data_IF_298825227654
#
_entry.id   IF_298825227654
#
_cell.length_a   1.000
_cell.length_b   1.000
_cell.length_c   1.000
_cell.angle_alpha   90.00
_cell.angle_beta   90.00
_cell.angle_gamma   90.00
#
_symmetry.space_group_name_H-M   'P 1'
#
loop_
_entity.id
_entity.type
_entity.pdbx_description
1 polymer ?
#
# COMPACT_ATOMS: atom_id res chain seq x y z
N UNK A 1 -12.75 -1.40 38.05
CA UNK A 1 -12.81 -0.74 36.64
C UNK A 1 -11.90 -1.01 35.90
N UNK A 2 -11.08 -2.26 36.17
CA UNK A 2 -9.83 -2.37 34.81
C UNK A 2 -9.95 -3.21 33.73
N UNK A 3 -11.59 -3.73 33.23
CA UNK A 3 -12.36 -4.98 32.50
C UNK A 3 -12.10 -3.90 31.12
N UNK A 4 -12.44 -2.51 31.20
CA UNK A 4 -12.53 -1.36 30.38
C UNK A 4 -11.19 -0.53 30.09
N UNK A 5 -10.25 -0.54 31.11
CA UNK A 5 -8.89 0.34 30.94
C UNK A 5 -8.00 -0.38 30.07
N UNK A 6 -8.36 -2.13 30.26
CA UNK A 6 -7.52 -2.73 29.29
C UNK A 6 -7.81 -2.95 27.89
N UNK A 7 -9.33 -3.04 27.46
CA UNK A 7 -9.40 -3.04 26.17
C UNK A 7 -9.36 -1.73 25.58
N UNK A 8 -9.56 -0.34 25.83
CA UNK A 8 -8.73 0.72 25.64
C UNK A 8 -7.80 0.96 25.14
N UNK A 9 -6.76 0.31 25.81
CA UNK A 9 -5.34 -0.18 25.80
C UNK A 9 -4.74 -0.31 24.96
N UNK A 10 -5.40 -1.34 24.33
CA UNK A 10 -5.09 -2.79 23.69
C UNK A 10 -5.12 -1.74 21.96
N UNK A 11 -6.79 -1.29 22.10
CA UNK A 11 -7.08 -0.51 20.40
C UNK A 11 -5.97 0.69 20.59
N UNK A 12 -5.83 1.64 21.67
CA UNK A 12 -4.76 2.60 21.48
C UNK A 12 -3.65 2.00 20.56
N UNK A 13 -2.83 1.26 21.58
CA UNK A 13 -1.76 0.52 21.11
C UNK A 13 -1.52 0.37 19.68
N UNK A 14 -2.71 -0.38 18.79
CA UNK A 14 -3.17 -1.06 17.59
C UNK A 14 -2.97 0.52 16.95
N UNK A 15 -3.87 1.51 17.42
CA UNK A 15 -4.06 2.43 16.47
C UNK A 15 -2.79 3.39 16.37
N UNK A 16 -1.74 3.16 17.38
CA UNK A 16 0.06 3.66 17.72
C UNK A 16 0.29 3.27 16.07
N UNK A 17 0.02 1.96 16.17
CA UNK A 17 0.67 0.80 15.16
C UNK A 17 0.16 1.17 13.83
N UNK A 18 -1.39 1.23 13.54
CA UNK A 18 -1.90 1.62 12.27
C UNK A 18 -1.61 2.90 11.63
N UNK A 19 -1.70 4.24 12.59
CA UNK A 19 -1.40 5.34 11.90
C UNK A 19 0.35 5.69 12.00
N UNK A 20 1.26 4.95 12.85
CA UNK A 20 2.96 4.78 12.77
C UNK A 20 3.55 4.52 11.24
N UNK A 21 3.03 2.93 10.76
CA UNK A 21 2.80 2.65 9.51
C UNK A 21 2.39 3.01 8.39
N UNK A 22 1.01 4.11 8.92
CA UNK A 22 0.48 4.54 7.66
C UNK A 22 1.44 5.39 7.08
N UNK A 23 1.66 6.46 8.49
CA UNK A 23 2.51 7.67 7.77
C UNK A 23 4.22 7.46 7.73
N UNK A 24 4.68 6.15 8.19
CA UNK A 24 5.90 5.77 7.68
C UNK A 24 6.02 5.56 6.03
N UNK A 25 4.97 4.85 6.21
CA UNK A 25 4.86 4.34 4.25
C UNK A 25 4.47 5.08 3.62
N UNK A 26 3.80 6.44 3.55
CA UNK A 26 3.35 7.41 2.94
C UNK A 26 4.74 8.33 3.09
N UNK A 27 5.31 8.89 3.78
CA UNK A 27 7.01 9.63 3.96
C UNK A 27 7.67 8.65 2.89
N UNK A 28 8.13 7.46 3.41
CA UNK A 28 9.00 6.47 2.48
C UNK A 28 8.66 6.61 1.10
N UNK A 29 7.38 6.38 0.37
CA UNK A 29 6.75 6.34 -0.71
C UNK A 29 7.20 7.70 -1.54
N UNK A 30 6.69 8.54 -0.57
CA UNK A 30 6.82 9.69 -1.09
C UNK A 30 8.20 10.14 -0.98
N UNK A 31 9.45 10.11 -0.47
CA UNK A 31 10.76 10.45 -0.73
C UNK A 31 11.11 9.59 -1.94
N UNK A 32 10.93 7.84 -2.19
CA UNK A 32 11.22 7.61 -3.04
C UNK A 32 10.86 7.78 -4.28
N UNK A 33 9.72 8.38 -4.56
CA UNK A 33 9.41 8.99 -5.84
C UNK A 33 10.15 9.97 -6.17
N UNK A 34 9.96 10.94 -5.19
CA UNK A 34 10.93 12.45 -4.94
C UNK A 34 12.07 12.06 -5.71
N UNK A 35 13.19 11.18 -5.34
CA UNK A 35 14.14 10.25 -5.69
C UNK A 35 14.54 9.80 -7.07
N UNK A 36 13.34 9.56 -7.68
CA UNK A 36 13.55 9.02 -8.99
C UNK A 36 13.20 9.92 -10.08
N UNK A 37 12.37 10.62 -9.70
CA UNK A 37 12.12 11.96 -10.85
C UNK A 37 13.44 13.37 -10.42
N UNK A 38 14.54 12.57 -11.43
CA UNK A 38 15.58 13.76 -11.52
C UNK A 38 14.90 14.95 -12.32
N UNK A 39 14.06 14.60 -13.01
CA UNK A 39 13.05 15.94 -13.96
C UNK A 39 13.32 17.24 -13.55
N UNK A 40 12.46 17.04 -12.35
CA UNK A 40 12.54 18.38 -11.15
C UNK A 40 13.81 19.19 -10.87
N UNK A 41 14.71 18.44 -11.10
CA UNK A 41 16.01 19.26 -10.63
C UNK A 41 16.34 18.83 -8.75
N UNK A 42 15.59 17.80 -8.99
CA UNK A 42 16.05 17.33 -7.49
C UNK A 42 17.03 17.12 -6.60
N UNK A 43 18.31 16.85 -7.73
CA UNK A 43 19.15 17.02 -7.10
C UNK A 43 19.96 18.33 -6.40
N UNK A 44 18.94 19.64 -7.43
CA UNK A 44 19.32 20.74 -6.90
C UNK A 44 18.77 21.09 -5.72
N UNK A 45 17.66 20.64 -5.64
CA UNK A 45 16.29 20.57 -4.30
C UNK A 45 16.54 19.91 -3.15
N UNK A 46 17.50 19.08 -3.34
CA UNK A 46 18.68 18.41 -2.07
C UNK A 46 20.16 19.26 -1.41
N UNK A 47 20.60 19.84 -2.90
CA UNK A 47 21.12 20.93 -2.42
C UNK A 47 20.39 22.50 -1.87
N UNK A 48 19.32 22.67 -2.22
CA UNK A 48 18.86 23.70 -1.46
C UNK A 48 18.38 23.50 0.01
N UNK A 49 17.94 22.42 -0.17
CA UNK A 49 17.77 22.14 1.24
C UNK A 49 18.38 21.96 2.72
N UNK A 50 19.54 21.65 1.98
CA UNK A 50 21.50 21.55 2.88
C UNK A 50 21.88 22.61 2.96
N UNK A 51 22.21 23.72 2.03
CA UNK A 51 22.77 24.47 2.01
C UNK A 51 22.44 25.98 2.84
N UNK A 52 23.50 26.35 4.02
CA UNK A 52 23.05 27.07 4.82
C UNK A 52 22.73 28.43 3.97
N UNK A 53 23.38 29.13 3.32
CA UNK A 53 23.39 30.74 2.68
C UNK A 53 22.25 30.28 0.70
N UNK A 54 21.86 31.35 1.12
CA UNK A 54 21.21 31.31 -0.03
C UNK A 54 21.76 31.51 -0.89
N UNK A 55 23.11 32.11 -1.16
CA UNK A 55 24.36 32.05 -2.22
C UNK A 55 25.23 30.95 -2.73
N UNK A 56 24.92 30.50 -2.01
CA UNK A 56 25.56 28.77 -2.16
C UNK A 56 24.66 28.06 -3.18
N UNK A 57 23.64 28.48 -3.52
CA UNK A 57 22.59 27.63 -4.18
C UNK A 57 23.31 27.87 -5.85
N UNK A 58 22.19 26.76 -6.34
CA UNK A 58 22.78 26.67 -8.10
C UNK A 58 21.76 27.89 -8.35
N UNK A 59 20.20 28.30 -8.15
CA UNK A 59 19.61 29.76 -8.52
C UNK A 59 20.41 30.33 -8.37
N UNK A 60 20.60 31.11 -7.45
CA UNK A 60 21.56 31.94 -7.12
C UNK A 60 22.19 32.66 -7.62
N UNK A 61 23.49 31.58 -8.06
CA UNK A 61 24.41 31.59 -8.36
C UNK A 61 24.06 32.09 -10.32
N UNK A 62 23.15 31.17 -10.88
CA UNK A 62 22.61 31.67 -11.92
C UNK A 62 22.20 32.79 -12.16
N UNK A 63 20.92 33.00 -11.66
CA UNK A 63 20.29 34.67 -11.52
C UNK A 63 21.49 35.81 -11.23
N UNK A 64 22.74 35.72 -10.30
CA UNK A 64 23.52 36.47 -10.61
C UNK A 64 24.61 36.30 -11.85
N UNK A 65 24.20 34.98 -12.79
CA UNK A 65 25.05 34.88 -13.68
C UNK A 65 24.27 35.67 -14.98
N UNK A 66 22.76 35.41 -15.08
CA UNK A 66 21.68 36.10 -15.53
C UNK A 66 21.86 37.58 -15.38
N UNK A 67 22.38 38.17 -14.34
CA UNK A 67 22.18 40.05 -13.97
C UNK A 67 23.32 40.67 -14.82
N UNK A 68 24.54 39.72 -14.86
CA UNK A 68 25.66 39.72 -15.56
C UNK A 68 25.62 39.84 -17.00
N UNK A 69 25.14 38.82 -17.39
CA UNK A 69 24.55 39.25 -18.94
C UNK A 69 24.01 39.75 -18.67
N UNK A 70 22.81 40.52 -18.69
CA UNK A 70 21.97 41.29 -18.84
C UNK A 70 22.81 42.88 -18.94
N UNK A 71 23.78 43.05 -17.75
CA UNK A 71 24.65 44.14 -17.84
C UNK A 71 26.01 44.28 -18.91
N UNK A 72 26.11 43.29 -19.46
CA UNK A 72 27.41 42.65 -20.35
C UNK A 72 26.84 42.78 -22.15
N UNK A 73 25.79 42.65 -22.10
CA UNK A 73 24.73 42.68 -23.59
C UNK A 73 24.26 44.01 -23.83
N UNK A 74 23.36 44.77 -22.31
CA UNK A 74 23.40 46.37 -22.54
C UNK A 74 24.46 46.96 -22.71
N UNK A 75 25.48 46.72 -22.27
CA UNK A 75 27.06 47.50 -22.44
C UNK A 75 27.30 47.90 -23.77
N UNK A 76 27.03 46.36 -24.54
CA UNK A 76 28.50 46.42 -25.65
C UNK A 76 27.22 46.68 -26.98
N UNK A 77 25.89 46.42 -27.34
CA UNK A 77 25.09 46.43 -27.95
C UNK A 77 24.76 48.26 -28.44
N UNK A 78 24.59 47.97 -29.97
CA UNK A 78 24.40 49.78 -30.08
C UNK A 78 23.20 50.51 -29.93
N UNK A 79 21.91 49.70 -29.48
CA UNK A 79 21.04 50.56 -28.97
C UNK A 79 21.06 50.70 -28.01
N UNK A 80 21.05 51.58 -27.36
CA UNK A 80 21.75 51.64 -26.45
C UNK A 80 20.52 52.34 -25.15
N UNK A 81 19.59 53.72 -25.58
CA UNK A 81 18.53 53.94 -24.03
C UNK A 81 17.65 52.86 -24.19
N UNK A 82 16.99 52.34 -24.90
CA UNK A 82 15.46 51.33 -24.70
C UNK A 82 15.77 50.28 -23.56
N UNK A 83 17.68 49.91 -24.04
CA UNK A 83 17.59 48.90 -23.48
C UNK A 83 18.18 49.07 -22.51
N UNK A 84 18.97 50.26 -21.54
CA UNK A 84 19.69 50.97 -20.75
C UNK A 84 18.45 50.55 -19.55
N UNK A 85 17.34 51.20 -20.07
CA UNK A 85 16.10 51.57 -19.14
C UNK A 85 15.56 50.23 -18.84
N UNK A 86 15.66 49.42 -19.86
CA UNK A 86 14.52 47.58 -19.44
C UNK A 86 15.62 47.12 -18.22
N UNK A 87 17.43 47.09 -18.65
CA UNK A 87 18.16 46.31 -17.82
C UNK A 87 17.68 47.43 -16.31
N UNK A 88 18.28 48.79 -16.22
CA UNK A 88 17.77 49.79 -14.84
C UNK A 88 16.49 49.27 -14.35
N UNK A 89 15.54 49.10 -15.17
CA UNK A 89 14.16 48.60 -14.89
C UNK A 89 13.98 47.25 -13.69
N UNK A 90 14.63 46.40 -14.53
CA UNK A 90 14.82 44.87 -13.52
C UNK A 90 16.05 44.88 -12.44
N UNK A 91 17.20 45.57 -12.66
CA UNK A 91 17.91 45.62 -11.51
C UNK A 91 17.23 46.32 -10.46
N UNK A 92 16.91 47.44 -10.68
CA UNK A 92 15.94 48.39 -9.28
C UNK A 92 14.93 47.75 -9.02
N UNK A 93 14.29 46.65 -9.31
CA UNK A 93 13.21 45.77 -8.38
C UNK A 93 14.07 44.85 -7.62
N UNK A 94 15.39 44.72 -7.90
CA UNK A 94 15.86 44.42 -6.33
C UNK A 94 16.16 45.21 -5.26
N UNK A 95 16.10 46.37 -5.26
CA UNK A 95 16.64 47.73 -4.26
C UNK A 95 17.53 46.81 -3.54
N UNK A 96 17.28 47.31 -2.30
CA UNK A 96 18.45 47.48 -1.37
C UNK A 96 19.32 46.13 -1.24
N UNK A 97 19.24 44.79 -2.43
CA UNK A 97 19.52 43.95 -2.35
C UNK A 97 20.53 43.44 -2.90
N UNK A 98 20.38 44.48 -4.38
CA UNK A 98 21.91 44.27 -4.96
C UNK A 98 22.21 45.77 -5.16
N UNK A 99 23.73 45.81 -5.45
CA UNK A 99 24.25 47.16 -5.89
C UNK A 99 24.66 46.59 -6.96
N UNK A 100 24.36 47.41 -8.06
CA UNK A 100 25.69 47.08 -9.45
C UNK A 100 26.08 48.12 -9.80
N UNK A 101 27.13 48.03 -10.55
CA UNK A 101 27.76 48.95 -11.12
C UNK A 101 28.60 48.50 -12.40
N UNK A 102 28.30 49.31 -13.74
CA UNK A 102 28.74 48.84 -14.87
C UNK A 102 29.07 49.91 -15.60
N UNK A 103 30.23 49.99 -16.18
CA UNK A 103 30.46 51.24 -17.16
C UNK A 103 31.28 50.42 -18.38
N UNK A 104 31.08 51.13 -19.69
CA UNK A 104 31.96 50.67 -20.63
C UNK A 104 32.88 51.99 -20.59
N UNK A 105 34.29 51.58 -21.07
CA UNK A 105 35.15 52.37 -21.14
C UNK A 105 35.53 52.75 -22.69
N UNK A 106 35.20 52.19 -23.64
CA UNK A 106 34.98 52.46 -24.95
C UNK A 106 34.15 53.75 -25.45
N UNK A 107 32.47 53.64 -25.23
CA UNK A 107 31.42 54.63 -25.46
C UNK A 107 31.56 55.37 -24.57
N UNK A 108 31.47 54.85 -22.87
CA UNK A 108 31.45 55.85 -22.07
C UNK A 108 29.75 55.74 -20.92
N UNK A 109 29.50 54.61 -21.55
CA UNK A 109 28.09 54.35 -20.97
C UNK A 109 28.15 53.87 -19.52
N UNK A 110 27.25 54.31 -18.81
CA UNK A 110 27.61 53.50 -17.19
C UNK A 110 26.17 53.81 -16.58
N UNK A 111 26.44 52.39 -16.09
CA UNK A 111 24.56 52.17 -15.09
C UNK A 111 25.21 52.12 -14.20
N UNK A 112 24.39 52.59 -13.22
CA UNK A 112 24.70 52.28 -11.50
C UNK A 112 23.63 52.44 -10.52
N UNK A 113 23.57 51.65 -9.57
CA UNK A 113 22.40 51.65 -8.43
C UNK A 113 23.13 53.10 -7.22
N UNK A 114 24.50 52.96 -7.47
CA UNK A 114 25.18 53.60 -6.47
C UNK A 114 25.46 55.18 -6.59
N UNK A 115 25.80 55.83 -5.62
CA UNK A 115 26.39 57.50 -5.67
C UNK A 115 27.39 56.98 -5.35
N UNK A 116 28.50 55.86 -4.89
CA UNK A 116 29.77 55.49 -4.98
C UNK A 116 30.36 55.39 -6.56
N UNK A 117 31.58 56.42 -6.88
CA UNK A 117 31.89 55.89 -8.11
C UNK A 117 33.21 54.46 -7.67
N UNK A 118 32.74 53.48 -7.61
CA UNK A 118 33.42 52.50 -7.81
C UNK A 118 35.17 52.40 -8.58
N UNK A 119 34.87 53.81 -9.96
CA UNK A 119 35.65 53.94 -11.15
C UNK A 119 37.21 54.01 -10.66
N UNK A 120 37.63 54.13 -9.63
CA UNK A 120 39.06 54.94 -9.49
C UNK A 120 39.68 53.62 -8.25
N UNK A 121 38.92 52.88 -7.38
CA UNK A 121 38.89 52.32 -6.81
C UNK A 121 39.75 50.64 -6.74
N UNK A 122 40.10 50.51 -8.27
CA UNK A 122 39.99 48.88 -8.93
C UNK A 122 41.53 49.38 -9.25
N UNK A 123 42.31 49.48 -8.78
CA UNK A 123 43.69 48.85 -8.58
C UNK A 123 43.41 48.20 -7.42
N UNK A 124 42.93 47.03 -7.01
CA UNK A 124 42.56 46.59 -5.71
C UNK A 124 41.50 45.58 -5.68
N UNK A 125 41.03 44.63 -4.49
CA UNK A 125 39.96 44.27 -4.81
C UNK A 125 38.81 45.14 -3.79
N UNK A 126 37.73 45.02 -4.60
CA UNK A 126 36.43 46.62 -4.03
C UNK A 126 36.08 45.60 -2.04
N UNK A 127 36.51 46.92 -1.47
CA UNK A 127 35.81 46.68 0.26
C UNK A 127 34.75 46.41 0.29
N UNK A 128 34.07 45.65 0.58
CA UNK A 128 32.55 45.40 0.42
C UNK A 128 32.15 46.45 1.22
N UNK A 129 31.11 46.79 1.29
CA UNK A 129 29.97 47.78 1.94
C UNK A 129 29.55 46.82 3.28
N UNK A 130 29.34 47.59 4.54
CA UNK A 130 29.01 46.81 4.99
C UNK A 130 27.34 46.51 5.39
N UNK A 131 26.85 45.38 5.62
CA UNK A 131 26.04 44.66 5.17
C UNK A 131 26.08 43.83 3.90
N UNK A 132 27.05 44.24 3.08
CA UNK A 132 27.03 43.06 2.41
C UNK A 132 28.60 42.17 2.47
N UNK A 133 27.94 40.79 1.03
CA UNK A 133 29.10 39.72 2.26
C UNK A 133 29.38 38.97 0.49
N UNK A 134 28.76 39.22 -0.39
CA UNK A 134 28.98 38.64 -2.02
C UNK A 134 29.19 40.06 -2.48
N UNK A 135 30.42 39.41 -3.45
CA UNK A 135 30.33 40.40 -4.77
C UNK A 135 30.80 39.56 -6.16
N UNK A 136 30.56 40.30 -7.04
CA UNK A 136 31.15 39.38 -8.34
C UNK A 136 31.64 40.73 -8.96
N UNK A 137 33.08 40.34 -9.39
CA UNK A 137 33.65 41.51 -10.12
C UNK A 137 34.75 40.80 -11.24
N UNK A 138 33.87 41.74 -12.68
CA UNK A 138 34.97 41.77 -14.00
C UNK A 138 35.70 43.19 -14.08
N UNK A 139 36.53 42.67 -14.44
CA UNK A 139 37.47 43.81 -14.76
C UNK A 139 37.62 44.32 -16.34
N UNK A 140 37.42 43.66 -16.89
CA UNK A 140 37.81 43.63 -18.58
C UNK A 140 38.59 42.05 -18.97
N UNK A 141 39.06 41.52 -17.74
CA UNK A 141 39.66 40.41 -17.91
C UNK A 141 39.37 38.91 -17.44
N UNK A 142 39.13 38.89 -16.59
CA UNK A 142 38.18 37.81 -15.72
C UNK A 142 37.57 38.08 -14.52
N UNK A 143 36.65 37.25 -14.26
CA UNK A 143 35.75 37.46 -13.50
C UNK A 143 35.99 36.92 -12.25
N UNK A 144 36.08 37.73 -10.94
CA UNK A 144 36.38 37.70 -9.23
C UNK A 144 35.22 37.00 -8.70
N UNK A 145 34.54 36.44 -8.13
CA UNK A 145 33.61 36.13 -7.49
C UNK A 145 34.24 35.93 -5.51
N UNK A 146 33.79 36.72 -4.55
CA UNK A 146 33.88 36.59 -3.15
C UNK A 146 32.66 36.13 -2.41
N UNK A 147 32.50 35.22 -2.01
CA UNK A 147 31.66 35.49 -0.69
C UNK A 147 32.50 34.83 0.76
N UNK A 148 31.82 35.98 1.79
CA UNK A 148 32.00 36.09 2.73
C UNK A 148 33.38 35.68 3.22
N UNK A 149 34.63 36.15 2.54
CA UNK A 149 36.04 36.54 2.55
C UNK A 149 36.91 35.32 1.84
N UNK A 150 35.67 34.71 1.42
CA UNK A 150 36.82 33.71 0.57
C UNK A 150 36.15 33.50 -1.17
N UNK A 151 37.39 33.40 -1.90
CA UNK A 151 37.18 33.89 -3.44
C UNK A 151 36.54 32.27 -3.75
N UNK A 152 35.70 32.15 -4.77
CA UNK A 152 35.46 30.96 -5.47
C UNK A 152 35.98 30.73 -6.98
N UNK A 153 36.64 30.07 -7.10
CA UNK A 153 37.10 29.91 -8.23
C UNK A 153 36.73 29.56 -9.28
N UNK A 154 36.41 30.03 -10.30
CA UNK A 154 35.41 29.42 -11.41
C UNK A 154 36.18 29.10 -12.49
N UNK A 155 37.17 29.08 -12.71
CA UNK A 155 38.12 28.71 -14.12
C UNK A 155 38.24 26.93 -13.53
N UNK A 156 38.40 26.52 -12.79
CA UNK A 156 38.70 25.10 -12.10
C UNK A 156 37.31 24.32 -12.75
N UNK A 157 37.43 23.16 -14.01
CA UNK A 157 36.35 22.60 -14.12
C UNK A 157 36.26 21.67 -12.68
N UNK A 158 36.54 21.08 -12.24
CA UNK A 158 36.02 20.08 -11.21
C UNK A 158 35.61 20.33 -9.49
N UNK A 159 35.21 21.54 -9.44
CA UNK A 159 34.90 21.94 -8.22
C UNK A 159 33.69 22.65 -8.43
N UNK A 160 32.59 22.15 -8.68
CA UNK A 160 31.19 23.10 -8.04
C UNK A 160 30.47 24.41 -8.67
N UNK A 161 31.12 24.20 -9.88
CA UNK A 161 30.50 25.51 -10.69
C UNK A 161 29.25 25.51 -11.60
N UNK A 162 28.20 24.19 -11.77
CA UNK A 162 27.13 24.02 -11.80
C UNK A 162 26.39 25.28 -11.99
N UNK A 163 26.11 26.13 -10.86
CA UNK A 163 25.70 27.56 -10.94
C UNK A 163 26.19 28.61 -11.78
N UNK A 164 27.76 28.61 -12.17
CA UNK A 164 28.19 29.93 -12.88
C UNK A 164 28.92 28.72 -14.00
N UNK A 165 28.32 27.91 -14.73
CA UNK A 165 28.56 27.09 -15.80
C UNK A 165 28.18 27.90 -17.04
N UNK A 166 26.65 28.53 -17.03
CA UNK A 166 26.30 29.21 -17.85
C UNK A 166 27.14 30.68 -18.71
N UNK A 167 27.95 31.04 -17.61
CA UNK A 167 28.63 32.29 -18.01
C UNK A 167 29.80 31.54 -19.18
N UNK A 168 30.38 30.58 -19.03
CA UNK A 168 31.54 29.42 -19.49
C UNK A 168 30.27 29.44 -20.89
N UNK A 169 29.31 28.60 -20.79
CA UNK A 169 28.67 28.49 -22.14
C UNK A 169 27.92 29.67 -23.03
N UNK A 170 27.94 30.81 -22.53
CA UNK A 170 27.56 31.98 -23.04
C UNK A 170 29.07 32.90 -23.55
N UNK A 171 30.03 32.76 -23.29
CA UNK A 171 31.62 33.23 -23.65
C UNK A 171 32.22 34.18 -22.90
N UNK A 172 31.89 34.31 -21.69
CA UNK A 172 32.19 35.44 -20.43
C UNK A 172 33.22 34.66 -19.88
N UNK A 173 33.36 33.65 -19.82
CA UNK A 173 34.43 32.83 -19.06
C UNK A 173 35.65 32.45 -20.37
N UNK A 174 36.69 33.25 -20.26
CA UNK A 174 37.89 32.89 -21.64
C UNK A 174 39.11 33.06 -20.93
N UNK A 175 40.23 31.98 -20.91
CA UNK A 175 41.39 32.81 -21.09
C UNK A 175 41.86 33.95 -21.12
N UNK A 176 40.98 34.02 -22.57
CA UNK A 176 41.52 35.05 -23.77
C UNK A 176 40.35 35.88 -23.97
N UNK A 177 39.53 36.40 -22.81
CA UNK A 177 38.65 37.55 -23.50
C UNK A 177 38.54 39.05 -24.30
N UNK A 178 40.13 38.99 -24.65
CA UNK A 178 40.48 40.57 -25.73
C UNK A 178 40.18 39.65 -26.78
N UNK A 179 40.64 38.16 -27.23
CA UNK A 179 40.57 38.06 -28.21
C UNK A 179 39.10 37.11 -28.61
N UNK A 180 38.28 36.80 -27.74
CA UNK A 180 36.84 36.06 -27.49
C UNK A 180 35.87 37.31 -27.62
N UNK A 181 35.95 38.38 -27.23
CA UNK A 181 34.79 39.20 -26.85
C UNK A 181 35.47 40.51 -26.85
N UNK A 182 36.10 41.57 -27.60
CA UNK A 182 36.49 42.74 -27.51
C UNK A 182 36.23 44.42 -26.98
N UNK A 183 34.73 43.72 -27.38
CA UNK A 183 33.39 44.79 -27.18
C UNK A 183 33.56 45.32 -25.40
N UNK A 184 33.68 43.47 -24.92
CA UNK A 184 33.36 42.73 -23.60
C UNK A 184 35.04 43.28 -22.83
N UNK A 185 35.65 43.17 -23.11
CA UNK A 185 36.82 43.83 -22.70
C UNK A 185 37.19 45.04 -22.46
N UNK A 186 36.50 45.90 -22.62
CA UNK A 186 36.30 47.37 -22.53
C UNK A 186 35.34 47.47 -21.62
N UNK A 187 34.84 46.74 -20.94
CA UNK A 187 33.34 46.49 -19.82
C UNK A 187 33.84 46.57 -18.81
N UNK A 188 33.41 47.34 -17.51
CA UNK A 188 33.55 46.81 -15.88
C UNK A 188 32.48 46.34 -15.36
N UNK A 189 32.32 45.28 -14.87
CA UNK A 189 30.50 45.19 -14.54
C UNK A 189 31.09 44.30 -12.68
N UNK A 190 30.27 44.98 -11.48
CA UNK A 190 30.59 44.63 -10.26
C UNK A 190 29.02 44.95 -9.79
N UNK A 191 28.84 43.64 -9.28
CA UNK A 191 27.44 43.37 -8.69
C UNK A 191 27.59 43.15 -7.37
N UNK A 192 27.26 43.71 -6.31
CA UNK A 192 27.17 43.48 -4.88
C UNK A 192 25.83 42.84 -4.13
N UNK A 193 25.82 41.53 -3.52
CA UNK A 193 24.42 41.25 -2.96
C UNK A 193 24.50 41.23 -1.44
N UNK A 194 23.58 41.79 -0.42
CA UNK A 194 23.67 42.11 0.67
C UNK A 194 23.37 40.91 1.78
N UNK A 195 23.87 40.94 2.63
CA UNK A 195 24.19 39.49 3.56
C UNK A 195 22.65 39.19 3.60
N UNK A 196 22.06 39.83 4.79
CA UNK A 196 20.76 39.34 4.71
C UNK A 196 19.94 39.99 3.67
N UNK A 197 19.29 39.32 2.43
CA UNK A 197 17.99 39.65 1.45
C UNK A 197 16.58 39.47 2.08
N UNK A 198 16.67 41.67 2.33
CA UNK A 198 15.03 41.29 2.44
C UNK A 198 14.07 41.28 1.66
N UNK A 199 12.93 42.13 2.52
CA UNK A 199 11.78 42.16 1.33
C UNK A 199 11.44 43.53 0.61
N UNK A 200 11.58 43.51 -0.26
CA UNK A 200 11.20 44.83 -1.56
C UNK A 200 9.78 45.18 -0.91
N UNK A 201 9.30 46.61 -0.80
CA UNK A 201 8.07 46.91 -1.16
C UNK A 201 7.76 47.11 -2.66
N UNK A 202 6.31 46.82 -2.92
CA UNK A 202 6.10 47.29 -4.30
C UNK A 202 6.97 46.98 -5.71
N UNK A 203 7.56 45.67 -5.46
CA UNK A 203 8.54 45.02 -6.46
C UNK A 203 8.38 43.69 -6.02
N UNK A 204 8.87 43.04 -7.63
CA UNK A 204 9.62 41.68 -7.27
C UNK A 204 10.48 41.33 -7.40
N UNK A 205 11.53 41.52 -6.36
CA UNK A 205 12.95 40.84 -6.07
C UNK A 205 13.17 39.49 -6.29
N UNK A 206 14.03 39.31 -7.62
CA UNK A 206 13.85 37.75 -7.51
C UNK A 206 14.95 37.25 -6.79
N UNK A 207 16.23 38.27 -6.40
CA UNK A 207 16.53 37.53 -4.82
C UNK A 207 16.12 36.85 -3.83
N UNK A 208 14.85 37.82 -3.43
CA UNK A 208 14.08 37.37 -2.21
C UNK A 208 13.21 36.60 -2.36
N UNK A 209 12.65 35.97 -3.94
CA UNK A 209 11.84 35.12 -4.11
C UNK A 209 12.95 33.87 -4.06
N UNK A 210 14.21 33.89 -3.88
CA UNK A 210 14.60 32.77 -4.39
C UNK A 210 15.12 32.38 -2.69
N UNK A 211 15.07 33.22 -1.91
CA UNK A 211 14.94 33.22 -0.39
C UNK A 211 13.79 32.50 0.31
N UNK A 212 12.40 33.09 -0.10
CA UNK A 212 11.47 32.71 0.26
C UNK A 212 11.29 31.45 -0.04
N UNK A 213 11.53 30.76 -1.23
CA UNK A 213 11.60 29.33 -1.76
C UNK A 213 12.36 28.31 -1.28
N UNK A 214 13.37 29.09 -0.98
CA UNK A 214 14.25 28.25 0.27
C UNK A 214 13.89 28.14 1.66
N UNK A 215 13.42 29.37 1.76
CA UNK A 215 12.77 29.10 3.57
C UNK A 215 11.29 28.16 3.48
N UNK A 216 10.68 27.83 2.63
CA UNK A 216 9.81 27.46 2.23
C UNK A 216 10.22 25.58 1.95
N UNK A 217 10.85 25.53 1.31
CA UNK A 217 11.05 24.38 1.30
C UNK A 217 11.55 23.41 2.42
N UNK A 218 12.98 24.52 3.35
CA UNK A 218 13.08 24.17 4.36
C UNK A 218 12.25 23.38 5.62
N UNK A 219 11.20 24.57 5.91
CA UNK A 219 10.37 24.22 6.57
C UNK A 219 9.44 23.07 6.14
N UNK A 220 9.26 22.65 4.85
CA UNK A 220 8.86 21.37 4.08
C UNK A 220 9.16 20.50 5.14
N UNK A 221 11.12 20.39 4.53
CA UNK A 221 11.53 19.02 4.76
C UNK A 221 11.46 19.31 6.15
N UNK A 222 12.00 20.27 7.24
CA UNK A 222 11.81 20.29 8.38
C UNK A 222 10.37 19.52 8.86
N UNK A 223 9.26 19.88 8.66
CA UNK A 223 7.87 19.25 9.18
C UNK A 223 7.84 17.55 8.57
N UNK A 224 8.54 17.04 7.28
CA UNK A 224 7.83 15.69 6.61
C UNK A 224 9.23 14.74 7.91
N UNK A 225 10.76 15.68 8.27
CA UNK A 225 11.24 14.60 9.41
C UNK A 225 10.61 14.61 10.56
N UNK A 226 10.34 15.52 11.36
CA UNK A 226 9.12 15.28 12.29
C UNK A 226 8.11 14.26 12.29
N UNK A 227 7.29 14.72 11.62
CA UNK A 227 6.60 13.65 11.07
C UNK A 227 7.10 11.89 10.61
N UNK A 228 7.94 11.94 10.04
CA UNK A 228 8.49 10.99 10.09
C UNK A 228 9.39 10.17 11.74
N UNK A 229 9.67 11.34 12.64
CA UNK A 229 10.16 10.88 13.57
C UNK A 229 9.06 10.08 14.46
N UNK A 230 8.23 11.19 14.40
CA UNK A 230 6.82 10.83 15.33
C UNK A 230 6.55 9.50 14.82
N UNK A 231 6.36 8.99 13.13
CA UNK A 231 6.06 8.02 13.01
C UNK A 231 6.45 7.04 13.68
N UNK A 232 8.19 6.94 13.72
CA UNK A 232 9.10 5.88 14.37
C UNK A 232 8.36 5.74 15.57
N UNK A 233 8.42 6.95 16.48
CA UNK A 233 7.77 6.83 17.85
C UNK A 233 6.55 5.68 18.64
N UNK A 234 5.89 6.47 17.13
CA UNK A 234 4.25 5.36 17.05
C UNK A 234 4.62 3.91 16.85
N UNK A 235 5.45 3.51 15.95
CA UNK A 235 5.61 2.15 15.82
C UNK A 235 6.37 1.69 17.10
N UNK A 236 7.66 2.46 17.63
CA UNK A 236 8.28 1.46 18.80
C UNK A 236 7.52 1.64 19.85
N UNK A 237 6.58 2.26 20.22
CA UNK A 237 5.57 2.25 20.83
C UNK A 237 4.71 1.23 21.04
N UNK A 238 4.23 1.09 19.75
CA UNK A 238 3.17 -0.44 19.48
C UNK A 238 4.67 -1.65 19.65
N UNK A 239 5.95 -1.69 19.04
CA UNK A 239 6.49 -2.85 19.31
C UNK A 239 6.77 -3.25 20.66
N UNK A 240 7.45 -2.05 21.17
CA UNK A 240 7.34 -2.09 23.01
C UNK A 240 6.45 -2.91 24.12
N UNK A 241 5.41 -2.68 23.26
CA UNK A 241 3.75 -2.89 24.00
C UNK A 241 2.88 -4.47 23.01
N UNK A 242 3.73 -4.98 22.37
CA UNK A 242 3.40 -6.00 21.39
C UNK A 242 2.60 -7.14 21.82
N UNK A 243 2.35 -7.47 22.93
CA UNK A 243 1.65 -8.13 23.78
C UNK A 243 0.37 -8.08 23.92
N UNK A 244 0.11 -7.05 24.27
CA UNK A 244 -1.30 -5.90 24.35
C UNK A 244 -2.13 -5.95 23.02
N UNK A 245 -0.89 -5.74 21.94
CA UNK A 245 -1.27 -4.88 20.36
C UNK A 245 -1.97 -6.61 19.84
N UNK A 246 -1.25 -7.77 20.48
CA UNK A 246 -2.06 -8.74 19.97
C UNK A 246 -3.42 -9.67 20.76
N UNK A 247 -3.57 -8.97 21.67
CA UNK A 247 -4.81 -8.84 22.67
C UNK A 247 -5.87 -8.43 21.44
N UNK A 248 -5.71 -6.99 20.63
CA UNK A 248 -6.59 -6.60 19.91
C UNK A 248 -6.36 -7.04 18.25
N UNK A 249 -5.25 -7.90 17.97
CA UNK A 249 -5.21 -8.69 16.65
C UNK A 249 -5.91 -10.21 16.82
N UNK A 250 -5.93 -10.91 17.82
CA UNK A 250 -6.87 -11.88 18.49
C UNK A 250 -8.69 -11.29 18.18
N UNK A 251 -9.02 -10.16 18.59
CA UNK A 251 -10.28 -9.71 18.36
C UNK A 251 -10.46 -9.57 16.99
N UNK A 252 -9.70 -8.93 16.35
CA UNK A 252 -9.37 -8.69 14.86
C UNK A 252 -10.12 -9.75 14.36
N UNK A 253 -9.46 -10.87 14.33
CA UNK A 253 -9.17 -12.32 13.97
C UNK A 253 -10.38 -13.12 14.37
N UNK A 254 -11.30 -13.01 15.88
CA UNK A 254 -12.07 -13.34 15.73
C UNK A 254 -13.29 -12.89 15.25
N UNK A 255 -13.42 -11.60 15.01
CA UNK A 255 -14.59 -10.97 14.19
C UNK A 255 -14.72 -11.32 12.44
N UNK A 256 -13.23 -11.63 12.29
CA UNK A 256 -13.15 -12.03 10.67
C UNK A 256 -13.55 -13.21 10.35
N UNK A 257 -14.15 -14.10 11.81
CA UNK A 257 -14.14 -15.65 12.09
C UNK A 257 -15.45 -16.09 11.46
N UNK A 258 -16.24 -14.73 11.58
CA UNK A 258 -18.27 -14.49 11.79
C UNK A 258 -18.52 -14.38 10.07
N UNK A 259 -17.22 -14.06 9.13
CA UNK A 259 -17.63 -13.97 7.84
C UNK A 259 -17.37 -15.14 7.19
N UNK A 260 -18.12 -15.38 6.24
CA UNK A 260 -17.62 -16.33 5.26
C UNK A 260 -17.02 -16.09 4.11
N UNK A 261 -15.72 -17.25 3.95
CA UNK A 261 -14.92 -16.71 3.00
C UNK A 261 -15.43 -16.37 1.92
N UNK A 262 -16.01 -16.25 1.32
CA UNK A 262 -16.88 -15.91 0.09
C UNK A 262 -17.00 -14.02 0.13
N UNK A 263 -17.17 -13.74 1.12
CA UNK A 263 -17.72 -12.21 1.86
C UNK A 263 -15.67 -11.77 1.40
N UNK A 264 -14.98 -12.45 2.25
CA UNK A 264 -13.34 -11.99 2.16
C UNK A 264 -12.61 -12.21 0.57
N UNK A 265 -13.37 -13.06 0.52
CA UNK A 265 -12.83 -13.48 -1.39
C UNK A 265 -13.47 -11.71 -2.20
N UNK A 266 -15.04 -11.64 -2.40
CA UNK A 266 -15.56 -10.52 -2.87
C UNK A 266 -14.51 -9.21 -2.57
N UNK A 267 -14.51 -9.19 -1.05
CA UNK A 267 -13.74 -7.80 -0.45
C UNK A 267 -11.94 -7.92 -1.49
N UNK A 268 -11.65 -9.02 -1.27
CA UNK A 268 -10.17 -8.74 -1.83
C UNK A 268 -10.31 -8.69 -3.56
N UNK A 269 -11.27 -8.63 -4.16
CA UNK A 269 -11.41 -8.80 -5.24
C UNK A 269 -12.05 -7.43 -5.91
N UNK A 270 -12.70 -6.69 -5.04
CA UNK A 270 -12.62 -5.45 -4.98
C UNK A 270 -11.78 -4.38 -4.69
N UNK A 271 -10.25 -5.07 -3.84
CA UNK A 271 -9.44 -4.13 -3.75
C UNK A 271 -8.76 -4.35 -4.72
N UNK A 272 -8.90 -5.28 -5.31
CA UNK A 272 -7.69 -5.45 -6.48
C UNK A 272 -8.13 -4.92 -7.80
N UNK A 273 -9.81 -4.71 -8.13
CA UNK A 273 -10.37 -3.17 -8.89
C UNK A 273 -10.04 -2.07 -8.25
N UNK A 274 -9.65 -1.57 -7.67
CA UNK A 274 -9.67 -0.65 -7.08
C UNK A 274 -8.13 -0.10 -7.19
N UNK A 275 -7.18 -1.21 -6.76
CA UNK A 275 -5.18 -1.07 -7.46
C UNK A 275 -5.69 -1.38 -8.65
N UNK A 276 -6.15 -1.91 -9.43
CA UNK A 276 -6.28 -1.90 -11.12
C UNK A 276 -6.95 -0.50 -11.74
N UNK A 277 -7.76 -0.32 -11.21
CA UNK A 277 -8.58 1.22 -11.78
C UNK A 277 -7.11 2.24 -11.44
N UNK A 278 -6.65 2.19 -10.38
CA UNK A 278 -5.28 3.55 -9.65
C UNK A 278 -4.08 2.83 -10.59
N UNK A 279 -4.11 1.72 -11.19
CA UNK A 279 -2.82 1.65 -11.90
C UNK A 279 -3.10 1.84 -13.64
N UNK A 280 -4.09 1.55 -14.05
CA UNK A 280 -4.75 1.99 -15.28
C UNK A 280 -4.88 3.54 -15.37
N UNK A 281 -5.15 4.04 -14.70
CA UNK A 281 -5.01 5.88 -14.53
C UNK A 281 -4.20 6.30 -14.19
N UNK A 282 -2.89 5.54 -13.82
CA UNK A 282 -1.11 5.94 -14.05
C UNK A 282 -1.02 5.88 -15.35
N UNK A 283 -1.11 7.08 -15.82
CA UNK A 283 -0.45 7.14 -17.21
C UNK A 283 0.90 7.50 -16.75
N UNK A 284 1.71 7.20 -17.44
CA UNK A 284 3.49 7.98 -17.40
C UNK A 284 3.15 8.93 -17.83
N UNK A 285 2.81 9.95 -17.60
CA UNK A 285 3.06 11.65 -17.90
C UNK A 285 4.29 11.61 -17.52
N UNK A 286 5.35 13.00 -17.94
CA UNK A 286 6.36 13.20 -17.27
C UNK A 286 6.76 13.84 -16.20
N UNK A 287 5.48 14.30 -15.69
CA UNK A 287 4.93 15.24 -14.52
C UNK A 287 3.93 14.30 -13.77
N UNK A 288 4.89 14.03 -12.32
CA UNK A 288 4.25 13.23 -11.19
C UNK A 288 3.49 14.87 -10.48
N UNK A 289 2.34 14.68 -10.72
CA UNK A 289 1.08 15.58 -9.72
C UNK A 289 1.64 14.78 -8.67
N UNK A 290 0.58 16.37 -7.73
CA UNK A 290 0.55 15.71 -6.06
C UNK A 290 -0.82 14.56 -6.09
N UNK A 291 -1.71 14.50 -6.96
CA UNK A 291 -3.17 13.78 -6.69
C UNK A 291 -2.05 12.89 -7.39
N UNK A 292 -1.09 11.98 -8.35
CA UNK A 292 -0.56 10.84 -8.43
C UNK A 292 0.47 10.24 -7.67
N UNK A 293 0.87 11.33 -6.37
CA UNK A 293 1.63 10.50 -5.65
C UNK A 293 0.74 9.86 -4.37
N UNK A 294 -0.29 11.21 -3.97
CA UNK A 294 -1.39 10.69 -3.44
C UNK A 294 -2.08 9.13 -4.16
N UNK A 295 -2.00 9.34 -4.86
CA UNK A 295 -3.02 7.82 -5.45
C UNK A 295 -1.80 6.51 -5.14
N UNK A 296 -0.76 6.58 -5.52
CA UNK A 296 0.72 6.08 -5.44
C UNK A 296 0.59 5.26 -3.76
N UNK A 297 0.35 6.29 -2.82
CA UNK A 297 0.25 5.87 -1.53
C UNK A 297 -0.95 5.20 -1.19
N UNK A 298 -1.83 5.74 -1.51
CA UNK A 298 -2.86 5.15 -0.87
C UNK A 298 -3.06 3.56 -1.94
N UNK A 299 -2.84 3.29 -2.98
CA UNK A 299 -2.61 2.09 -3.32
C UNK A 299 -1.30 1.28 -2.49
N UNK A 300 -0.68 1.56 -2.47
CA UNK A 300 0.60 1.22 -1.18
C UNK A 300 -0.08 0.70 -0.09
N UNK A 301 -0.94 1.50 0.78
CA UNK A 301 -1.59 1.34 2.06
C UNK A 301 -2.27 0.26 2.03
N UNK A 302 -3.05 0.49 1.27
CA UNK A 302 -4.48 -0.63 1.16
C UNK A 302 -4.24 -1.76 0.80
N UNK A 303 -3.45 -2.03 -0.05
CA UNK A 303 -2.32 -3.32 -0.44
C UNK A 303 -1.88 -3.40 1.05
N UNK A 304 -0.96 -3.08 1.38
CA UNK A 304 -0.54 -2.87 2.84
C UNK A 304 -1.31 -3.74 4.33
N UNK A 305 -2.52 -2.90 4.17
CA UNK A 305 -3.26 -3.13 4.91
C UNK A 305 -4.60 -4.29 4.92
N UNK A 306 -4.85 -4.83 3.59
CA UNK A 306 -5.55 -6.30 3.24
C UNK A 306 -4.57 -7.10 3.20
N UNK A 307 -3.02 -7.17 3.06
CA UNK A 307 -2.38 -8.17 3.47
C UNK A 307 -2.35 -8.61 4.96
N UNK A 308 -2.19 -7.37 5.87
CA UNK A 308 -2.33 -7.66 7.27
C UNK A 308 -3.19 -8.39 7.82
N UNK A 309 -4.47 -8.09 6.89
CA UNK A 309 -5.79 -8.27 7.91
C UNK A 309 -5.88 -10.17 7.81
N UNK A 310 -5.42 -10.19 6.04
CA UNK A 310 -5.35 -11.61 5.75
C UNK A 310 -4.64 -12.23 6.25
N UNK A 311 -2.85 -12.04 7.29
CA UNK A 311 -2.57 -12.53 7.37
C UNK A 311 -2.83 -12.66 9.53
N UNK A 312 -2.96 -11.91 10.03
CA UNK A 312 -4.27 -11.98 11.12
C UNK A 312 -5.50 -12.67 11.01
N UNK A 313 -6.15 -13.04 9.98
CA UNK A 313 -7.16 -13.92 9.81
C UNK A 313 -6.93 -15.70 9.72
N UNK A 314 -5.54 -15.31 8.89
CA UNK A 314 -4.86 -16.78 9.17
C UNK A 314 -4.58 -17.62 9.75
N UNK A 315 -3.67 -16.75 10.58
CA UNK A 315 -2.84 -16.72 11.76
C UNK A 315 -4.00 -17.08 13.27
N UNK A 316 -4.91 -16.79 13.50
CA UNK A 316 -5.76 -16.60 14.41
C UNK A 316 -6.82 -17.97 14.15
N UNK A 317 -7.63 -18.23 12.89
CA UNK A 317 -8.46 -19.34 12.40
C UNK A 317 -7.89 -20.09 11.62
N UNK A 318 -6.98 -20.31 10.67
CA UNK A 318 -5.96 -20.73 10.20
C UNK A 318 -6.69 -22.10 9.35
N UNK A 319 -6.76 -23.30 9.45
CA UNK A 319 -8.06 -23.69 8.31
C UNK A 319 -9.01 -23.98 8.37
N UNK A 320 -9.97 -23.49 9.85
CA UNK A 320 -10.98 -22.71 9.74
C UNK A 320 -11.99 -21.82 9.00
N UNK A 321 -10.53 -20.95 8.86
CA UNK A 321 -11.32 -20.17 7.23
C UNK A 321 -12.06 -20.72 6.10
N UNK A 322 -11.77 -21.79 6.12
CA UNK A 322 -11.84 -22.24 4.54
C UNK A 322 -13.11 -22.98 4.97
N UNK A 323 -13.10 -23.50 6.58
CA UNK A 323 -14.54 -24.63 6.86
C UNK A 323 -15.79 -23.60 7.27
N UNK A 324 -15.68 -22.00 7.70
CA UNK A 324 -16.82 -21.51 7.33
C UNK A 324 -17.26 -20.80 6.03
N UNK A 325 -17.81 -21.70 5.01
CA UNK A 325 -18.48 -21.08 3.70
C UNK A 325 -19.59 -21.38 3.70
N UNK A 326 -20.09 -20.93 2.33
CA UNK A 326 -21.72 -21.10 2.33
C UNK A 326 -22.30 -22.40 2.08
N UNK A 327 -21.49 -23.02 1.47
CA UNK A 327 -22.04 -24.41 1.07
C UNK A 327 -21.71 -25.25 2.48
N UNK A 328 -20.90 -25.15 3.37
CA UNK A 328 -20.54 -25.96 4.65
C UNK A 328 -21.66 -25.54 5.40
N UNK A 329 -22.01 -24.29 5.58
CA UNK A 329 -23.79 -23.75 6.27
C UNK A 329 -24.58 -24.78 5.90
N UNK A 330 -24.83 -24.61 4.42
CA UNK A 330 -26.00 -24.88 3.88
C UNK A 330 -25.70 -26.75 4.49
N UNK A 331 -25.02 -27.37 4.13
CA UNK A 331 -25.27 -29.10 4.67
C UNK A 331 -25.01 -28.90 6.06
N UNK A 332 -24.60 -28.34 7.22
CA UNK A 332 -24.73 -28.18 8.26
C UNK A 332 -26.19 -27.83 8.57
N UNK A 333 -27.29 -26.72 8.10
CA UNK A 333 -28.36 -26.46 8.39
C UNK A 333 -29.32 -27.92 7.78
N UNK A 334 -28.90 -28.52 6.54
CA UNK A 334 -29.96 -29.52 6.03
C UNK A 334 -29.46 -30.59 6.91
N UNK A 335 -28.03 -31.07 7.63
CA UNK A 335 -27.98 -32.29 8.41
C UNK A 335 -28.70 -32.24 9.40
N UNK A 336 -29.19 -31.04 10.41
CA UNK A 336 -29.52 -30.59 11.73
C UNK A 336 -31.35 -31.08 11.36
N UNK A 337 -31.33 -30.45 10.05
CA UNK A 337 -32.72 -30.58 9.91
C UNK A 337 -33.60 -32.23 9.45
N UNK A 338 -32.31 -32.85 8.31
CA UNK A 338 -32.41 -34.07 8.86
C UNK A 338 -32.30 -34.59 9.40
N UNK A 339 -31.89 -34.70 10.89
CA UNK A 339 -31.55 -35.45 12.13
C UNK A 339 -32.96 -35.75 12.90
N UNK A 340 -33.65 -34.66 12.63
CA UNK A 340 -34.91 -34.23 13.35
C UNK A 340 -35.93 -35.42 13.11
N UNK A 341 -35.78 -35.85 11.45
CA UNK A 341 -37.08 -36.84 10.94
C UNK A 341 -37.08 -37.96 11.33
N UNK A 342 -38.04 -38.71 10.96
CA UNK A 342 -38.05 -40.47 10.70
C UNK A 342 -37.51 -40.75 10.01
N UNK A 343 -36.52 -41.65 10.00
CA UNK A 343 -35.93 -42.33 8.99
C UNK A 343 -36.22 -42.75 7.37
N UNK A 344 -38.13 -42.80 7.58
CA UNK A 344 -38.70 -42.85 6.15
C UNK A 344 -38.30 -41.16 5.22
N UNK A 345 -38.78 -40.37 6.40
CA UNK A 345 -38.97 -38.27 5.88
C UNK A 345 -37.20 -38.04 5.76
N UNK A 346 -36.37 -38.65 6.24
CA UNK A 346 -34.92 -38.81 6.11
C UNK A 346 -34.91 -38.91 4.97
N UNK A 347 -34.95 -40.10 4.72
CA UNK A 347 -34.71 -40.77 3.21
C UNK A 347 -35.48 -40.40 2.11
N UNK A 348 -36.55 -39.46 2.11
CA UNK A 348 -37.10 -39.09 0.85
C UNK A 348 -36.87 -37.33 0.80
N UNK A 349 -36.15 -37.08 2.19
CA UNK A 349 -35.29 -35.54 2.55
C UNK A 349 -34.45 -35.57 1.34
N UNK A 350 -33.42 -36.66 1.24
CA UNK A 350 -32.04 -37.04 1.01
C UNK A 350 -32.31 -37.09 -0.27
N UNK A 351 -33.67 -37.98 -0.90
CA UNK A 351 -33.81 -38.18 -2.31
C UNK A 351 -34.45 -36.48 -2.85
N UNK A 352 -34.87 -36.08 -2.26
CA UNK A 352 -35.66 -34.60 -2.60
C UNK A 352 -34.52 -33.47 -3.14
N UNK A 353 -33.18 -33.38 -2.11
CA UNK A 353 -32.27 -32.65 -2.07
C UNK A 353 -31.41 -32.85 -3.31
N UNK A 354 -31.06 -34.18 -3.81
CA UNK A 354 -30.29 -34.75 -4.38
C UNK A 354 -31.05 -34.39 -5.75
N UNK A 355 -32.45 -34.40 -6.00
CA UNK A 355 -33.18 -34.25 -7.06
C UNK A 355 -32.99 -32.81 -7.12
N UNK A 356 -33.00 -31.79 -6.39
CA UNK A 356 -32.75 -30.41 -6.31
C UNK A 356 -31.98 -29.75 -6.83
N UNK A 357 -30.67 -30.49 -6.47
CA UNK A 357 -29.43 -30.13 -6.46
C UNK A 357 -28.80 -30.90 -7.95
N UNK A 358 -29.44 -31.87 -8.45
CA UNK A 358 -29.12 -32.73 -10.15
C UNK A 358 -29.71 -31.38 -11.03
N UNK A 359 -31.37 -31.25 -10.68
CA UNK A 359 -32.13 -29.94 -11.70
C UNK A 359 -31.36 -28.87 -11.38
N UNK A 360 -30.51 -28.45 -10.42
CA UNK A 360 -29.44 -27.08 -10.85
C UNK A 360 -29.02 -27.16 -11.70
N UNK A 361 -27.66 -28.77 -11.31
CA UNK A 361 -27.05 -28.42 -12.39
C UNK A 361 -27.20 -28.69 -13.99
N UNK A 362 -28.15 -29.57 -14.06
CA UNK A 362 -28.56 -29.79 -15.22
C UNK A 362 -28.73 -28.61 -15.90
N UNK A 363 -29.82 -27.59 -15.49
CA UNK A 363 -30.07 -25.95 -15.75
C UNK A 363 -28.82 -24.48 -15.83
N UNK A 364 -27.44 -25.13 -15.37
CA UNK A 364 -26.40 -24.27 -14.98
C UNK A 364 -25.55 -24.74 -16.54
N UNK A 365 -25.63 -26.44 -16.55
CA UNK A 365 -24.69 -26.99 -17.68
C UNK A 365 -25.40 -26.78 -19.22
N UNK A 366 -27.03 -26.72 -19.00
CA UNK A 366 -27.68 -26.05 -20.16
C UNK A 366 -27.08 -24.81 -20.39
N UNK A 367 -27.38 -23.67 -19.59
CA UNK A 367 -26.94 -22.56 -19.36
C UNK A 367 -25.93 -22.12 -20.29
N UNK A 368 -24.57 -23.02 -19.64
CA UNK A 368 -23.40 -23.11 -20.07
C UNK A 368 -22.78 -23.35 -21.62
N UNK A 369 -23.88 -24.39 -21.43
CA UNK A 369 -23.98 -24.88 -23.60
C UNK A 369 -24.72 -23.98 -24.18
N UNK A 370 -25.63 -23.12 -23.64
CA UNK A 370 -26.32 -22.41 -24.43
C UNK A 370 -25.49 -20.75 -24.68
N UNK A 371 -24.70 -20.84 -23.83
CA UNK A 371 -23.53 -19.59 -24.05
C UNK A 371 -22.25 -19.96 -24.30
N UNK A 372 -21.91 -21.06 -24.93
CA UNK A 372 -20.74 -22.23 -25.52
C UNK A 372 -21.25 -21.89 -26.80
N UNK A 373 -22.79 -21.69 -27.45
CA UNK A 373 -22.82 -21.71 -28.90
C UNK A 373 -23.09 -20.08 -29.27
N UNK A 374 -23.81 -19.20 -28.60
CA UNK A 374 -23.83 -17.70 -28.67
C UNK A 374 -22.46 -17.24 -28.14
N UNK A 375 -21.27 -17.57 -27.93
CA UNK A 375 -20.28 -17.01 -27.59
C UNK A 375 -19.28 -16.38 -28.61
N UNK A 376 -18.80 -15.84 -29.12
CA UNK A 376 -17.53 -15.13 -29.98
C UNK A 376 -16.06 -14.97 -29.54
N UNK A 377 -15.60 -15.29 -28.04
CA UNK A 377 -14.70 -14.99 -27.72
C UNK A 377 -14.43 -16.01 -26.94
N UNK A 378 -14.93 -16.83 -25.97
CA UNK A 378 -14.51 -17.68 -24.42
C UNK A 378 -14.74 -18.81 -24.93
N UNK A 379 -14.89 -19.77 -25.92
CA UNK A 379 -15.85 -20.63 -26.34
C UNK A 379 -14.77 -22.00 -25.01
N UNK A 380 -13.71 -21.66 -24.86
CA UNK A 380 -12.97 -23.15 -23.93
C UNK A 380 -13.12 -22.87 -22.83
N UNK A 381 -13.95 -21.29 -21.94
CA UNK A 381 -14.41 -21.30 -20.94
C UNK A 381 -15.51 -21.83 -20.63
N UNK A 382 -16.43 -21.48 -21.57
CA UNK A 382 -17.67 -22.53 -21.41
C UNK A 382 -18.01 -24.11 -21.74
N UNK A 383 -17.16 -24.13 -22.61
CA UNK A 383 -16.86 -25.53 -22.75
C UNK A 383 -16.04 -26.18 -21.10
N UNK A 384 -15.37 -26.07 -21.06
CA UNK A 384 -14.05 -26.51 -19.89
C UNK A 384 -15.96 -26.32 -18.62
N UNK A 385 -16.64 -25.56 -18.09
CA UNK A 385 -17.61 -25.14 -17.34
C UNK A 385 -18.99 -26.18 -17.60
N UNK A 386 -18.90 -26.40 -18.90
CA UNK A 386 -20.00 -27.44 -19.04
C UNK A 386 -19.72 -29.22 -18.54
N UNK A 387 -18.33 -29.24 -19.39
CA UNK A 387 -17.80 -30.72 -18.73
C UNK A 387 -17.71 -30.69 -17.29
N UNK A 388 -17.15 -29.83 -16.55
CA UNK A 388 -17.15 -29.73 -15.16
C UNK A 388 -18.43 -30.16 -14.41
N UNK A 389 -19.54 -29.41 -14.72
CA UNK A 389 -21.39 -28.97 -14.32
C UNK A 389 -21.47 -30.96 -14.52
N UNK A 390 -21.18 -31.53 -16.05
CA UNK A 390 -21.16 -32.43 -15.79
C UNK A 390 -20.76 -34.04 -15.17
N UNK A 391 -19.68 -33.53 -15.35
CA UNK A 391 -18.59 -34.64 -14.46
C UNK A 391 -19.27 -34.61 -13.09
N UNK A 392 -20.00 -33.49 -12.53
CA UNK A 392 -20.07 -32.99 -10.96
C UNK A 392 -21.20 -33.51 -10.88
N UNK A 393 -22.41 -33.61 -11.38
CA UNK A 393 -23.69 -33.98 -11.47
C UNK A 393 -23.33 -36.03 -11.90
N UNK A 394 -22.86 -36.50 -12.66
CA UNK A 394 -22.49 -37.74 -12.51
C UNK A 394 -21.68 -38.13 -11.23
N UNK A 395 -21.00 -37.60 -10.85
CA UNK A 395 -20.38 -37.89 -9.52
C UNK A 395 -20.87 -37.89 -8.06
N UNK A 396 -22.22 -37.08 -8.50
CA UNK A 396 -23.35 -36.72 -7.41
C UNK A 396 -24.09 -38.36 -7.31
N UNK A 397 -24.31 -38.71 -8.56
CA UNK A 397 -25.35 -39.60 -9.29
C UNK A 397 -24.65 -40.70 -8.34
N UNK A 398 -23.47 -41.18 -8.55
CA UNK A 398 -22.76 -42.31 -8.28
C UNK A 398 -22.45 -42.18 -6.76
N UNK A 399 -22.25 -41.11 -6.23
CA UNK A 399 -22.29 -40.74 -4.78
C UNK A 399 -23.47 -41.20 -4.04
N UNK A 400 -24.54 -40.67 -4.42
CA UNK A 400 -26.00 -41.28 -3.81
C UNK A 400 -26.41 -42.70 -3.92
N UNK A 401 -25.74 -43.20 -5.18
CA UNK A 401 -26.42 -44.59 -5.27
C UNK A 401 -25.36 -45.63 -4.67
N UNK A 402 -23.79 -45.30 -4.63
CA UNK A 402 -23.04 -45.77 -3.61
C UNK A 402 -23.51 -45.80 -2.11
N UNK A 403 -23.98 -44.80 -1.36
CA UNK A 403 -24.81 -44.73 -0.62
C UNK A 403 -25.84 -45.49 -0.01
N UNK A 404 -26.97 -45.50 -0.79
CA UNK A 404 -28.18 -45.86 -0.98
C UNK A 404 -27.80 -47.35 -1.28
N UNK A 405 -27.02 -48.16 -1.58
CA UNK A 405 -26.78 -49.57 -1.82
C UNK A 405 -26.39 -49.90 -0.61
N UNK A 406 -25.31 -49.19 0.22
CA UNK A 406 -24.64 -49.15 1.76
C UNK A 406 -26.37 -49.24 2.61
N UNK A 407 -27.00 -48.85 2.31
CA UNK A 407 -28.23 -48.37 3.27
C UNK A 407 -29.38 -49.55 3.18
N UNK A 408 -29.77 -49.57 1.93
CA UNK A 408 -30.13 -51.19 1.36
C UNK A 408 -29.61 -52.33 1.68
N UNK A 409 -28.17 -52.63 1.63
CA UNK A 409 -27.58 -53.73 2.23
C UNK A 409 -27.86 -53.72 4.19
N UNK A 410 -27.86 -52.70 4.73
CA UNK A 410 -27.90 -52.30 6.48
C UNK A 410 -29.50 -53.11 6.48
N UNK A 411 -30.25 -52.55 5.61
CA UNK A 411 -31.68 -52.91 5.98
C UNK A 411 -31.90 -54.68 5.96
N UNK A 412 -31.22 -55.14 5.04
CA UNK A 412 -31.25 -56.37 4.73
C UNK A 412 -30.59 -57.50 5.99
N UNK A 413 -29.96 -56.71 5.88
CA UNK A 413 -28.77 -57.63 7.23
C UNK A 413 -29.82 -57.08 8.62
N UNK A 414 -30.46 -56.48 8.83
CA UNK A 414 -31.34 -56.11 9.80
C UNK A 414 -32.75 -57.19 9.59
N UNK A 415 -33.31 -57.28 8.68
CA UNK A 415 -34.30 -58.50 7.81
C UNK A 415 -33.57 -59.58 8.65
N UNK A 416 -32.66 -60.29 7.84
CA UNK A 416 -32.22 -61.29 8.39
C UNK A 416 -32.19 -61.94 9.65
N UNK A 417 -31.51 -61.02 10.68
CA UNK A 417 -31.64 -60.79 11.93
C UNK A 417 -32.84 -60.87 12.40
N UNK A 418 -33.58 -60.19 11.94
CA UNK A 418 -34.89 -60.80 12.26
C UNK A 418 -35.54 -62.13 12.09
N UNK A 419 -35.66 -62.91 11.02
CA UNK A 419 -35.68 -64.04 10.95
C UNK A 419 -34.89 -65.03 11.52
N UNK A 420 -33.40 -64.92 11.71
CA UNK A 420 -32.70 -66.03 12.44
C UNK A 420 -33.50 -65.91 14.48
N UNK A 421 -33.66 -64.41 14.64
CA UNK A 421 -33.90 -64.67 16.07
C UNK A 421 -35.15 -65.06 16.37
N UNK A 422 -36.49 -64.88 14.77
CA UNK A 422 -37.81 -66.02 15.17
C UNK A 422 -37.33 -67.01 15.26
N UNK A 423 -36.35 -68.12 14.52
CA UNK A 423 -36.36 -69.38 14.07
C UNK A 423 -35.62 -69.99 15.59
N UNK A 424 -35.16 -68.91 16.39
CA UNK A 424 -34.56 -69.33 17.89
C UNK A 424 -33.02 -69.10 18.42
N UNK A 425 -32.27 -68.77 17.31
CA UNK A 425 -30.94 -68.12 17.44
C UNK A 425 -30.89 -67.16 18.19
N UNK A 426 -30.65 -66.92 19.47
CA UNK A 426 -30.64 -65.85 20.24
C UNK A 426 -29.17 -65.30 20.53
N UNK A 427 -28.09 -66.30 20.02
CA UNK A 427 -26.62 -65.88 19.94
C UNK A 427 -26.11 -64.85 19.54
N UNK A 428 -25.96 -64.69 17.94
CA UNK A 428 -25.63 -63.65 17.26
C UNK A 428 -26.13 -62.20 17.14
N UNK A 429 -25.45 -61.74 17.43
CA UNK A 429 -26.04 -60.07 17.27
C UNK A 429 -25.60 -59.39 16.36
N UNK A 430 -26.20 -58.48 15.62
CA UNK A 430 -26.16 -57.72 14.37
C UNK A 430 -25.28 -56.18 14.41
N UNK A 431 -24.00 -56.35 14.14
CA UNK A 431 -23.24 -55.13 14.18
C UNK A 431 -23.10 -54.15 13.18
N UNK A 432 -23.54 -52.95 13.33
CA UNK A 432 -23.75 -51.76 12.15
C UNK A 432 -22.38 -50.70 12.69
N UNK A 433 -22.35 -49.82 12.24
CA UNK A 433 -20.81 -48.81 11.90
C UNK A 433 -21.91 -47.85 12.55
N UNK A 434 -21.09 -47.13 13.45
CA UNK A 434 -22.23 -45.97 14.23
C UNK A 434 -22.59 -44.93 13.50
N UNK A 435 -21.77 -44.40 12.18
CA UNK A 435 -22.82 -43.72 11.39
C UNK A 435 -23.84 -44.31 10.37
N UNK A 436 -24.06 -45.62 10.22
CA UNK A 436 -25.38 -46.51 9.39
C UNK A 436 -26.50 -46.01 9.98
N UNK A 437 -27.28 -45.91 8.95
CA UNK A 437 -29.10 -45.14 9.33
C UNK A 437 -29.55 -46.09 10.24
N UNK A 438 -29.27 -47.23 9.62
CA UNK A 438 -29.85 -48.72 10.64
C UNK A 438 -29.38 -49.20 11.99
N UNK A 439 -28.29 -48.43 12.75
CA UNK A 439 -27.37 -48.68 13.64
C UNK A 439 -28.29 -48.73 14.54
N UNK A 440 -29.49 -47.45 14.50
CA UNK A 440 -30.11 -47.17 16.17
C UNK A 440 -30.80 -48.67 16.23
N UNK A 441 -31.66 -49.11 15.08
CA UNK A 441 -32.50 -50.15 14.57
C UNK A 441 -32.03 -51.50 14.95
N UNK A 442 -30.93 -51.51 15.08
CA UNK A 442 -29.93 -52.62 15.59
C UNK A 442 -29.64 -52.61 16.44
N UNK A 443 -28.86 -51.80 17.15
CA UNK A 443 -28.75 -51.65 18.90
C UNK A 443 -30.47 -51.90 19.32
N UNK A 444 -31.27 -51.25 19.11
CA UNK A 444 -32.52 -52.23 19.24
C UNK A 444 -32.99 -53.31 19.71
N UNK A 445 -32.56 -53.92 18.55
CA UNK A 445 -33.03 -55.39 18.14
C UNK A 445 -32.04 -56.11 18.94
N UNK A 446 -31.18 -56.08 19.33
CA UNK A 446 -30.24 -56.18 19.99
C UNK A 446 -29.97 -56.37 21.45
N UNK A 447 -30.84 -55.57 21.90
CA UNK A 447 -31.47 -55.28 23.62
C UNK A 447 -32.75 -56.33 23.62
N UNK A 448 -33.51 -56.55 22.44
CA UNK A 448 -35.05 -57.32 22.36
C UNK A 448 -34.61 -58.82 22.77
N UNK A 449 -33.23 -59.00 21.83
CA UNK A 449 -32.72 -60.03 21.97
C UNK A 449 -32.13 -60.25 23.24
N UNK A 450 -31.67 -59.43 24.16
CA UNK A 450 -30.92 -59.95 25.05
C UNK A 450 -32.31 -59.94 26.14
N UNK A 451 -32.92 -59.17 26.19
CA UNK A 451 -34.23 -59.33 26.95
C UNK A 451 -34.54 -60.70 27.20
N UNK A 452 -35.12 -60.92 25.40
CA UNK A 452 -36.08 -62.75 25.82
C UNK A 452 -34.58 -63.40 26.31
N UNK A 453 -33.24 -63.27 25.44
CA UNK A 453 -32.61 -64.64 26.33
C UNK A 453 -32.42 -64.63 27.55
N UNK A 454 -32.52 -63.37 28.70
CA UNK A 454 -32.91 -63.21 29.61
C UNK A 454 -34.11 -63.80 30.60
N UNK A 455 -35.35 -63.26 29.67
CA UNK A 455 -36.33 -64.09 30.18
C UNK A 455 -36.41 -65.26 29.88
N UNK A 456 -36.32 -66.19 29.11
CA UNK A 456 -35.83 -67.56 29.23
C UNK A 456 -34.99 -68.28 30.08
N UNK A 457 -33.97 -67.40 30.20
CA UNK A 457 -32.81 -68.19 31.02
C UNK A 457 -33.65 -68.02 32.88
N UNK A 458 -34.53 -67.25 33.19
CA UNK A 458 -34.63 -66.84 34.28
C UNK A 458 -35.89 -67.67 34.07
N UNK A 459 -36.95 -68.21 33.31
CA UNK A 459 -37.80 -68.76 33.21
C UNK A 459 -37.40 -70.81 33.05
N UNK A 460 -36.37 -70.90 32.79
CA UNK A 460 -35.75 -72.15 32.54
C UNK A 460 -35.53 -72.46 33.95
N UNK A 461 -34.81 -71.28 34.95
CA UNK A 461 -34.18 -71.77 35.96
C UNK A 461 -35.27 -71.54 37.31
N UNK A 462 -36.07 -70.95 37.12
CA UNK A 462 -37.06 -70.83 37.56
C UNK A 462 -38.32 -72.61 37.63
N UNK A 463 -39.13 -72.95 36.27
CA UNK A 463 -39.03 -74.46 36.06
C UNK A 463 -38.22 -75.53 37.10
N UNK A 464 -36.72 -75.44 36.75
CA UNK A 464 -35.90 -76.32 37.07
C UNK A 464 -35.44 -76.36 38.63
N UNK A 465 -35.90 -75.47 39.47
CA UNK A 465 -35.85 -75.46 40.75
C UNK A 465 -37.37 -76.07 41.25
N UNK A 466 -38.39 -75.66 40.27
CA UNK A 466 -39.79 -75.64 41.05
C UNK A 466 -39.58 -77.64 40.81
N UNK A 467 -39.08 -77.95 39.66
CA UNK A 467 -38.96 -79.54 39.26
C UNK A 467 -38.02 -80.17 40.60
N UNK A 468 -36.77 -79.59 41.09
CA UNK A 468 -35.74 -80.13 42.40
C UNK A 468 -36.75 -79.91 43.49
N UNK A 469 -37.76 -78.94 43.54
CA UNK A 469 -38.31 -78.55 44.93
C UNK A 469 -39.44 -80.07 45.04
N UNK A 470 -40.66 -80.16 43.70
CA UNK A 470 -40.92 -81.73 43.67
C UNK A 470 -40.32 -82.80 43.95
N UNK A 471 -38.97 -82.98 43.33
CA UNK A 471 -38.50 -84.11 43.30
C UNK A 471 -38.02 -84.61 44.66
N UNK A 472 -37.59 -83.26 45.35
CA UNK A 472 -37.31 -83.42 46.95
C UNK A 472 -38.52 -83.78 47.78
N UNK A 473 -39.48 -83.41 47.67
CA UNK A 473 -40.60 -83.34 48.28
C UNK A 473 -41.19 -84.64 48.20
N UNK A 474 -41.22 -85.24 46.74
CA UNK A 474 -41.23 -86.73 46.42
C UNK A 474 -40.32 -87.93 47.06
N UNK A 475 -39.24 -87.76 48.13
CA UNK A 475 -38.28 -88.27 48.87
C UNK A 475 -38.36 -88.74 49.80
N UNK A 476 -38.72 -87.01 50.65
CA UNK A 476 -39.25 -87.50 51.64
C UNK A 476 -40.67 -87.55 51.87
#
# INVERSE_FOLDING_TARGET
MDIKSKKSKAFIIWLCFFIGIGIFTATLTGSIILLKDDYYGFSNVFDYAFKSDVKDTMQFRHTISLKFRLLAETLTQENHEEQLNIAEANLDREGKNLIYYARNLRNGVKLSNTRTDFGSAVKGFPALPDGYDYYLYFDGKKITIEHSGKIVDIYDSDVYNAGYSMLKHWGYLSENIEETNPDLSKCQILLIVKKDIGKVFNQESQLYRIKKDLNALKSVFTSIIIVFLVSCVLILVSILNWKTKKEFDRKIGSFFSKFWIEIKVFAAMIVLVIVALACYRYTPTLVVNLSSLLSIIFVVLIIGWSLYFIFIDFLYNKRNVFSHNSINSLIKAYRSFEIKKPFQKGMLLRLYVFIAVEVILVILAGISFIMLMLSYIDETFYLFTFLLLLALGVYLIYRYIRRYKKTVTDIGKLIDQIEVIKNGDIKNRLILAPGADMYNAAQSLNKIQEGINKAVEDRIKSERTKVELITNVSHD
#
